data_IF_448202394275
#
_entry.id   IF_448202394275
#
_cell.length_a   1.000
_cell.length_b   1.000
_cell.length_c   1.000
_cell.angle_alpha   90.00
_cell.angle_beta   90.00
_cell.angle_gamma   90.00
#
_symmetry.space_group_name_H-M   'P 1'
#
loop_
_entity.id
_entity.type
_entity.pdbx_description
1 polymer ?
#
# COMPACT_ATOMS: atom_id res chain seq x y z
N UNK A 1 29.22 -4.49 -27.59
CA UNK A 1 29.16 -6.13 -26.93
C UNK A 1 29.79 -6.52 -28.08
N UNK A 2 30.30 -7.45 -27.94
CA UNK A 2 31.39 -8.84 -29.33
C UNK A 2 29.91 -9.36 -29.89
N UNK A 3 30.04 -9.47 -31.12
CA UNK A 3 28.45 -10.48 -31.80
C UNK A 3 28.31 -11.61 -31.23
N UNK A 4 30.00 -12.10 -31.54
CA UNK A 4 30.39 -13.93 -31.24
C UNK A 4 29.92 -14.08 -29.33
N UNK A 5 29.67 -13.15 -28.71
CA UNK A 5 29.52 -13.43 -27.19
C UNK A 5 27.57 -13.37 -26.90
N UNK A 6 27.01 -12.09 -28.03
CA UNK A 6 26.24 -12.56 -27.63
C UNK A 6 25.44 -13.88 -28.45
N UNK A 7 25.46 -14.08 -29.50
CA UNK A 7 24.52 -15.53 -30.43
C UNK A 7 25.09 -16.54 -28.50
N UNK A 8 26.73 -16.77 -28.13
CA UNK A 8 26.54 -17.32 -27.36
C UNK A 8 25.75 -17.76 -26.07
N UNK A 9 25.59 -16.53 -25.73
CA UNK A 9 24.72 -16.74 -24.48
C UNK A 9 23.27 -15.99 -23.88
N UNK A 10 22.78 -15.69 -25.54
CA UNK A 10 21.15 -15.57 -25.80
C UNK A 10 20.53 -15.95 -26.63
N UNK A 11 19.14 -15.85 -26.68
CA UNK A 11 18.52 -16.65 -27.95
C UNK A 11 17.26 -15.58 -28.40
N UNK A 12 16.22 -15.66 -29.42
CA UNK A 12 15.88 -14.78 -29.69
C UNK A 12 14.58 -15.98 -29.84
N UNK A 13 13.32 -15.41 -29.92
CA UNK A 13 11.99 -16.14 -29.81
C UNK A 13 10.88 -15.12 -29.82
N UNK A 14 9.83 -15.08 -31.46
CA UNK A 14 8.86 -14.66 -31.38
C UNK A 14 7.60 -14.66 -30.64
N UNK A 15 6.75 -13.71 -29.94
CA UNK A 15 5.91 -13.82 -28.81
C UNK A 15 4.41 -12.67 -29.31
N UNK A 16 3.90 -13.37 -29.89
CA UNK A 16 2.98 -12.14 -30.44
C UNK A 16 3.55 -11.34 -31.71
N UNK A 17 3.27 -10.49 -31.38
CA UNK A 17 4.03 -9.35 -32.93
C UNK A 17 5.38 -8.73 -32.06
N UNK A 18 5.81 -9.89 -31.34
CA UNK A 18 7.61 -9.09 -30.74
C UNK A 18 8.61 -10.14 -30.31
N UNK A 19 9.59 -9.69 -30.83
CA UNK A 19 10.80 -10.76 -30.85
C UNK A 19 11.70 -10.31 -29.36
N UNK A 20 11.49 -11.07 -28.81
CA UNK A 20 12.51 -11.20 -27.91
C UNK A 20 13.77 -11.89 -28.06
N UNK A 21 14.75 -11.02 -27.05
CA UNK A 21 16.00 -11.70 -26.97
C UNK A 21 16.29 -11.57 -25.32
N UNK A 22 16.87 -13.39 -25.11
CA UNK A 22 17.16 -13.77 -23.37
C UNK A 22 17.87 -14.71 -23.52
N UNK A 23 18.46 -14.58 -22.14
CA UNK A 23 20.03 -15.17 -21.75
C UNK A 23 19.09 -17.30 -21.80
N UNK A 24 19.50 -17.46 -22.31
CA UNK A 24 19.49 -18.95 -22.35
C UNK A 24 18.81 -19.97 -21.30
N UNK A 25 19.44 -19.18 -20.26
CA UNK A 25 19.09 -20.01 -18.67
C UNK A 25 17.75 -20.20 -18.91
N UNK A 26 17.15 -19.20 -19.28
CA UNK A 26 15.43 -19.14 -19.46
C UNK A 26 14.87 -19.43 -20.72
N UNK A 27 14.34 -20.86 -20.26
CA UNK A 27 13.71 -21.70 -20.83
C UNK A 27 12.15 -21.31 -21.16
N UNK A 28 11.25 -22.06 -22.00
CA UNK A 28 10.09 -22.58 -22.19
C UNK A 28 9.15 -21.15 -21.70
N UNK A 29 9.30 -20.11 -22.40
CA UNK A 29 8.62 -19.06 -21.96
C UNK A 29 7.63 -19.04 -22.64
N UNK A 30 6.66 -18.30 -21.80
CA UNK A 30 4.63 -18.34 -22.35
C UNK A 30 4.51 -17.01 -21.84
N UNK A 31 3.49 -16.44 -22.93
CA UNK A 31 2.62 -15.36 -22.69
C UNK A 31 1.85 -15.53 -21.29
N UNK A 32 1.78 -14.94 -20.64
CA UNK A 32 1.20 -15.04 -19.88
C UNK A 32 0.07 -13.14 -19.01
N UNK A 33 0.49 -12.39 -20.16
CA UNK A 33 0.15 -11.19 -20.01
C UNK A 33 0.38 -10.41 -21.66
N UNK A 34 0.35 -8.98 -21.48
CA UNK A 34 0.63 -8.30 -22.53
C UNK A 34 0.94 -6.97 -21.57
N UNK A 35 1.86 -6.12 -22.84
CA UNK A 35 2.57 -5.24 -22.23
C UNK A 35 2.73 -3.97 -23.48
N UNK A 36 4.33 -3.32 -22.92
CA UNK A 36 4.35 -2.23 -24.26
C UNK A 36 5.25 -2.96 -25.54
N UNK A 37 4.83 -2.27 -26.26
CA UNK A 37 6.01 -2.72 -27.97
C UNK A 37 6.64 -2.07 -28.18
N UNK A 38 7.74 -2.46 -28.48
CA UNK A 38 9.05 -1.76 -29.06
C UNK A 38 10.66 -2.07 -28.49
N UNK A 39 11.31 -1.25 -28.33
CA UNK A 39 12.72 -1.62 -27.47
C UNK A 39 12.22 -1.60 -26.21
N UNK A 40 12.35 -3.13 -25.31
CA UNK A 40 12.17 -2.69 -23.80
C UNK A 40 13.30 -3.52 -23.25
N UNK A 41 13.50 -2.73 -21.82
CA UNK A 41 14.00 -3.70 -20.69
C UNK A 41 13.63 -4.96 -20.54
N UNK A 42 14.09 -6.18 -19.89
CA UNK A 42 13.67 -7.31 -19.31
C UNK A 42 14.00 -6.79 -17.94
N UNK A 43 12.76 -7.04 -17.30
CA UNK A 43 13.62 -7.41 -15.34
C UNK A 43 12.78 -9.10 -15.45
N UNK A 44 13.58 -9.93 -15.01
CA UNK A 44 13.12 -11.06 -14.01
C UNK A 44 12.82 -11.11 -12.47
N UNK A 45 11.50 -11.97 -12.15
CA UNK A 45 11.13 -11.51 -11.04
C UNK A 45 10.48 -12.86 -10.35
N UNK A 46 10.04 -12.84 -9.69
CA UNK A 46 9.57 -14.32 -8.81
C UNK A 46 8.01 -14.29 -9.93
N UNK A 47 7.57 -15.30 -10.50
CA UNK A 47 6.27 -15.59 -10.65
C UNK A 47 5.47 -15.66 -9.92
N UNK A 48 4.06 -14.91 -10.00
CA UNK A 48 3.17 -15.17 -8.92
C UNK A 48 1.40 -15.74 -10.04
N UNK A 49 0.69 -16.39 -9.19
CA UNK A 49 -0.21 -16.54 -10.20
C UNK A 49 -1.81 -15.70 -10.81
N UNK A 50 -1.99 -14.82 -9.93
CA UNK A 50 -2.71 -14.20 -10.12
C UNK A 50 -2.49 -12.24 -10.15
N UNK A 51 -3.45 -11.58 -10.39
CA UNK A 51 -4.00 -10.39 -9.88
C UNK A 51 -5.05 -10.33 -9.18
N UNK A 52 -5.00 -9.32 -8.61
CA UNK A 52 -6.22 -9.23 -7.36
C UNK A 52 -7.54 -8.97 -8.33
N UNK A 53 -7.53 -8.34 -9.30
CA UNK A 53 -8.65 -7.95 -10.02
C UNK A 53 -9.42 -9.37 -10.27
N UNK A 54 -8.42 -11.15 -10.50
CA UNK A 54 -9.32 -12.47 -10.37
C UNK A 54 -9.61 -12.33 -9.27
N UNK A 55 -8.41 -11.94 -8.43
CA UNK A 55 -9.35 -12.69 -6.70
C UNK A 55 -10.87 -12.03 -6.61
N UNK A 56 -10.80 -10.70 -6.58
CA UNK A 56 -11.69 -9.83 -6.52
C UNK A 56 -13.47 -10.42 -6.62
N UNK A 57 -12.83 -11.15 -7.85
CA UNK A 57 -14.60 -12.15 -8.14
C UNK A 57 -14.91 -13.62 -7.73
N UNK A 58 -14.39 -13.94 -6.64
CA UNK A 58 -13.70 -14.57 -5.56
C UNK A 58 -14.60 -14.68 -4.42
N UNK A 59 -15.58 -15.69 -4.23
CA UNK A 59 -15.78 -15.73 -2.50
C UNK A 59 -14.71 -15.94 -1.87
N UNK A 60 -13.98 -14.82 -1.21
CA UNK A 60 -13.67 -14.38 0.52
C UNK A 60 -13.92 -14.38 1.67
N UNK A 61 -13.42 -15.04 2.45
CA UNK A 61 -13.93 -14.98 4.17
C UNK A 61 -12.84 -14.10 4.62
N UNK A 62 -13.53 -13.78 5.90
CA UNK A 62 -12.50 -12.60 6.65
C UNK A 62 -10.90 -13.02 6.96
N UNK A 63 -10.63 -13.92 6.60
CA UNK A 63 -9.47 -13.99 7.11
C UNK A 63 -8.18 -13.70 6.07
N UNK A 64 -8.88 -14.11 4.61
CA UNK A 64 -8.26 -14.46 3.13
C UNK A 64 -8.34 -12.68 3.43
N UNK A 65 -9.68 -11.47 3.18
CA UNK A 65 -9.55 -10.29 3.21
C UNK A 65 -8.80 -9.53 3.93
N UNK A 66 -8.54 -9.77 5.53
CA UNK A 66 -7.94 -9.27 6.17
C UNK A 66 -6.27 -9.71 5.98
N UNK A 67 -5.96 -10.77 5.71
CA UNK A 67 -4.65 -11.15 5.43
C UNK A 67 -3.88 -10.17 4.07
N UNK A 68 -4.99 -10.34 3.02
CA UNK A 68 -4.32 -9.56 1.97
C UNK A 68 -4.25 -8.47 2.55
N UNK A 69 -5.05 -7.34 2.96
CA UNK A 69 -5.34 -6.40 3.62
C UNK A 69 -4.17 -5.74 4.44
N UNK A 70 -3.57 -6.48 5.38
CA UNK A 70 -2.51 -6.85 6.08
C UNK A 70 -1.35 -6.57 5.36
N UNK A 71 -0.82 -7.80 4.36
CA UNK A 71 0.43 -7.63 3.47
C UNK A 71 0.54 -6.12 2.53
N UNK A 72 -0.34 -5.82 1.79
CA UNK A 72 -0.84 -4.45 1.34
C UNK A 72 -0.31 -3.02 2.13
N UNK A 73 -1.09 -3.25 3.44
CA UNK A 73 -0.71 -2.19 4.61
C UNK A 73 0.77 -2.45 4.80
N UNK A 74 1.45 -3.44 5.07
CA UNK A 74 2.98 -3.71 5.57
C UNK A 74 3.57 -3.08 4.10
N UNK A 75 3.87 -3.89 2.87
CA UNK A 75 4.51 -3.17 1.79
C UNK A 75 4.27 -1.51 1.79
N UNK A 76 3.33 -0.70 1.98
CA UNK A 76 3.08 0.23 1.70
C UNK A 76 3.87 0.99 3.21
N UNK A 77 4.05 0.71 3.94
CA UNK A 77 4.85 1.05 5.17
C UNK A 77 6.22 0.55 4.75
N UNK A 78 6.42 -0.08 4.36
CA UNK A 78 8.08 -0.35 4.04
C UNK A 78 8.26 0.55 3.09
N UNK A 79 7.30 0.79 1.62
CA UNK A 79 7.64 2.22 1.03
C UNK A 79 7.71 3.20 1.35
N UNK A 80 6.81 3.73 2.38
CA UNK A 80 6.57 5.53 2.80
C UNK A 80 7.80 5.42 4.62
N UNK A 81 8.20 3.89 4.22
CA UNK A 81 9.61 4.34 5.30
C UNK A 81 10.96 4.77 4.71
N UNK A 82 10.87 4.08 3.25
CA UNK A 82 12.28 4.40 2.38
C UNK A 82 11.71 5.87 1.77
N UNK A 83 10.71 6.91 2.11
CA UNK A 83 9.92 7.74 1.83
C UNK A 83 9.54 7.42 0.34
N UNK A 84 9.24 6.70 -0.18
CA UNK A 84 8.66 6.64 -1.50
C UNK A 84 7.08 6.87 -0.90
N UNK A 85 6.25 7.29 -1.80
CA UNK A 85 4.75 6.95 -2.27
C UNK A 85 4.34 6.59 -3.73
N UNK A 86 3.26 5.38 -3.92
CA UNK A 86 3.06 4.76 -4.51
C UNK A 86 2.32 5.30 -5.44
N UNK A 87 1.19 6.15 -4.90
CA UNK A 87 0.11 6.83 -5.83
C UNK A 87 -0.03 6.29 -7.11
N UNK A 88 -0.42 5.16 -7.47
CA UNK A 88 -0.95 3.93 -8.43
C UNK A 88 -1.33 2.75 -7.79
N UNK A 89 -1.92 2.08 -6.68
CA UNK A 89 -2.41 1.59 -6.18
C UNK A 89 -3.67 0.71 -7.07
N UNK A 90 -3.54 -0.06 -7.56
CA UNK A 90 -4.99 -0.42 -8.05
C UNK A 90 -4.94 -2.24 -8.40
N UNK A 91 -6.14 -2.78 -8.31
CA UNK A 91 -5.91 -4.07 -8.15
C UNK A 91 -4.95 -5.03 -9.07
N UNK A 92 -4.80 -3.86 -10.33
CA UNK A 92 -4.30 -4.89 -11.39
C UNK A 92 -2.26 -4.82 -10.87
N UNK A 93 -2.40 -3.93 -10.50
CA UNK A 93 -0.91 -3.54 -9.79
C UNK A 93 -0.13 -4.60 -8.21
N UNK A 94 -1.63 -5.36 -7.97
CA UNK A 94 -1.40 -6.11 -6.75
C UNK A 94 -1.55 -7.41 -7.66
N UNK A 95 -0.86 -8.30 -7.36
CA UNK A 95 -0.17 -9.73 -7.36
C UNK A 95 -0.26 -10.92 -6.32
N UNK A 96 -0.65 -12.19 -6.59
CA UNK A 96 -1.05 -12.99 -4.98
C UNK A 96 -0.87 -14.52 -5.48
N UNK A 97 -0.43 -15.25 -4.87
CA UNK A 97 0.10 -16.96 -5.39
C UNK A 97 -1.33 -17.17 -4.28
N UNK A 98 -1.85 -18.32 -5.04
CA UNK A 98 -2.28 -19.71 -4.00
C UNK A 98 -2.71 -19.47 -2.68
N UNK A 99 -1.41 -19.28 -1.97
CA UNK A 99 -1.07 -19.43 -0.28
C UNK A 99 -1.70 -18.08 -0.06
N UNK A 100 -2.41 -16.88 -0.87
CA UNK A 100 -2.44 -15.63 -0.80
C UNK A 100 -1.48 -14.71 0.13
N UNK A 101 -0.15 -15.18 -0.70
CA UNK A 101 1.06 -14.02 -0.59
C UNK A 101 0.55 -13.31 -1.10
N UNK A 102 0.76 -11.90 -1.10
CA UNK A 102 0.52 -10.96 -2.12
C UNK A 102 1.80 -9.81 -2.14
N UNK A 103 2.10 -9.01 -3.23
CA UNK A 103 3.40 -8.20 -3.88
C UNK A 103 2.71 -7.40 -4.49
N UNK A 104 3.28 -6.23 -4.30
CA UNK A 104 2.68 -4.78 -4.91
C UNK A 104 3.86 -4.68 -6.19
N UNK A 105 3.26 -4.12 -7.22
CA UNK A 105 4.01 -3.69 -8.42
C UNK A 105 4.06 -2.71 -8.69
N UNK A 106 4.90 -2.16 -9.97
CA UNK A 106 4.56 -1.31 -10.72
C UNK A 106 4.78 0.20 -9.76
N UNK A 107 5.89 0.39 -9.61
CA UNK A 107 6.84 1.53 -8.97
C UNK A 107 6.90 2.59 -10.12
N UNK A 108 6.12 2.80 -11.21
CA UNK A 108 6.55 3.29 -12.27
C UNK A 108 6.28 5.03 -11.86
N UNK A 109 5.07 5.12 -11.27
CA UNK A 109 4.60 6.28 -10.85
C UNK A 109 4.41 6.62 -9.61
N UNK A 110 5.32 5.88 -8.82
CA UNK A 110 5.95 6.27 -7.04
C UNK A 110 7.08 7.24 -7.90
N UNK A 111 7.37 7.89 -6.79
CA UNK A 111 7.81 9.16 -6.25
C UNK A 111 8.35 9.37 -5.15
N UNK A 112 9.77 9.82 -4.40
CA UNK A 112 9.73 10.23 -3.07
C UNK A 112 9.04 11.84 -2.60
N UNK A 113 8.37 11.29 -1.69
CA UNK A 113 7.66 12.14 -1.05
C UNK A 113 7.91 13.94 -0.63
N UNK A 114 9.09 13.96 -1.09
CA UNK A 114 9.51 15.69 -1.33
C UNK A 114 8.43 16.37 -2.61
N UNK A 115 8.60 15.19 -3.56
CA UNK A 115 7.75 16.48 -5.10
C UNK A 115 6.36 16.29 -4.72
N UNK A 116 6.02 17.50 -4.44
CA UNK A 116 5.05 18.25 -4.35
C UNK A 116 4.11 18.35 -5.90
N UNK A 117 4.57 17.81 -6.86
CA UNK A 117 4.20 17.72 -8.23
C UNK A 117 3.32 17.21 -8.51
N UNK A 118 2.21 18.46 -9.63
CA UNK A 118 0.56 17.71 -9.90
C UNK A 118 1.05 16.49 -10.93
N UNK A 119 0.06 15.66 -10.92
CA UNK A 119 0.08 14.65 -11.89
C UNK A 119 -0.07 15.15 -13.75
N UNK A 120 0.18 14.76 -14.23
CA UNK A 120 -0.29 15.38 -15.72
C UNK A 120 -1.36 14.04 -16.28
N UNK A 121 -2.20 14.87 -17.02
CA UNK A 121 -3.67 14.07 -17.04
C UNK A 121 -3.80 13.29 -18.10
N UNK A 122 -3.50 11.93 -18.30
CA UNK A 122 -3.67 11.52 -19.23
C UNK A 122 -4.49 9.97 -18.86
N UNK A 123 -4.62 9.43 -19.85
CA UNK A 123 -5.50 8.19 -19.76
C UNK A 123 -5.44 6.81 -18.87
N UNK A 124 -5.47 6.97 -17.95
CA UNK A 124 -5.12 5.33 -17.25
C UNK A 124 -6.24 5.24 -15.62
N UNK A 125 -7.19 4.10 -15.67
CA UNK A 125 -7.45 4.04 -14.66
C UNK A 125 -7.48 4.84 -13.13
N UNK A 126 -8.34 5.97 -13.06
CA UNK A 126 -8.41 6.96 -11.95
C UNK A 126 -9.37 6.19 -10.57
N UNK A 127 -10.08 5.30 -10.62
CA UNK A 127 -11.01 4.88 -9.86
C UNK A 127 -10.57 4.66 -8.26
N UNK A 128 -8.64 4.54 -8.16
CA UNK A 128 -8.73 4.15 -6.88
C UNK A 128 -7.71 5.12 -6.47
N UNK A 129 -7.70 6.40 -7.09
CA UNK A 129 -6.69 8.05 -6.94
C UNK A 129 -7.82 8.72 -5.63
N UNK A 130 -6.62 9.33 -4.62
CA UNK A 130 -6.84 10.12 -3.76
C UNK A 130 -7.53 11.35 -4.00
N UNK A 131 -8.52 12.14 -3.28
CA UNK A 131 -9.80 13.08 -3.96
C UNK A 131 -8.22 14.03 -3.92
N UNK A 132 -7.15 14.19 -3.06
CA UNK A 132 -6.39 15.57 -2.87
C UNK A 132 -5.52 15.30 -4.76
N UNK A 133 -5.23 13.95 -4.98
CA UNK A 133 -4.79 13.86 -6.10
C UNK A 133 -5.38 14.25 -7.28
N UNK A 134 -6.61 13.81 -7.28
CA UNK A 134 -7.53 14.16 -8.49
C UNK A 134 -7.70 15.84 -8.41
N UNK A 135 -7.96 16.51 -7.35
CA UNK A 135 -8.23 17.88 -7.24
C UNK A 135 -7.31 18.73 -7.41
N UNK A 136 -5.72 17.84 -7.28
CA UNK A 136 -4.40 19.01 -7.89
C UNK A 136 -4.12 19.98 -6.11
N UNK A 137 -4.39 19.45 -4.96
CA UNK A 137 -3.88 19.70 -3.87
C UNK A 137 -2.53 18.77 -4.25
N UNK A 138 -2.13 19.47 -2.58
CA UNK A 138 -0.55 18.86 -1.76
C UNK A 138 -1.09 17.48 -1.50
N UNK A 139 -0.73 16.64 -1.26
CA UNK A 139 -0.85 15.49 -0.90
C UNK A 139 0.43 14.60 -0.01
N UNK A 140 -0.11 14.10 0.51
CA UNK A 140 1.12 13.09 2.12
C UNK A 140 1.13 11.54 1.54
N UNK A 141 2.00 10.93 2.05
CA UNK A 141 2.08 9.51 1.71
C UNK A 141 0.54 8.29 2.11
N UNK A 142 -0.28 9.11 2.90
CA UNK A 142 -1.44 8.54 3.38
C UNK A 142 -2.50 8.75 1.99
N UNK A 143 -2.33 8.94 0.78
CA UNK A 143 -3.08 8.86 -0.49
C UNK A 143 -3.10 7.18 -0.61
N UNK A 144 -2.07 6.54 -0.52
CA UNK A 144 -1.75 5.24 -0.78
C UNK A 144 -3.08 4.37 0.02
N UNK A 145 -3.09 4.79 1.37
CA UNK A 145 -4.46 4.28 2.53
C UNK A 145 -5.84 4.71 1.32
N UNK A 146 -5.83 5.36 0.61
CA UNK A 146 -7.00 5.43 0.06
C UNK A 146 -7.39 4.34 -1.02
N UNK A 147 -6.49 4.42 -1.78
CA UNK A 147 -6.35 3.52 -2.64
C UNK A 147 -6.67 2.46 -2.16
N UNK A 148 -5.98 1.46 -1.01
CA UNK A 148 -6.10 0.44 -0.44
C UNK A 148 -7.90 0.48 -0.01
N UNK A 149 -8.32 1.48 0.48
CA UNK A 149 -10.03 1.77 1.37
C UNK A 149 -10.46 1.48 -0.42
N UNK A 150 -10.46 1.90 -1.19
CA UNK A 150 -10.98 1.58 -2.64
C UNK A 150 -11.07 0.09 -2.93
N UNK A 151 -9.80 -0.58 -2.98
CA UNK A 151 -9.94 -1.81 -3.22
C UNK A 151 -9.96 -2.81 -2.06
N UNK A 152 -10.12 -2.40 -0.85
CA UNK A 152 -11.03 -2.78 -0.17
C UNK A 152 -12.61 -3.18 0.09
N UNK A 153 -13.25 -1.45 -0.50
CA UNK A 153 -14.52 -1.59 -0.89
C UNK A 153 -15.03 -2.63 -2.31
N UNK A 154 -13.62 -2.72 -2.90
CA UNK A 154 -14.81 -3.57 -4.30
C UNK A 154 -14.28 -5.02 -3.96
N UNK A 155 -13.21 -5.45 -2.82
CA UNK A 155 -13.18 -6.44 -2.49
C UNK A 155 -14.25 -7.25 -1.94
N UNK A 156 -15.11 -6.17 -1.13
CA UNK A 156 -16.39 -6.53 -0.67
C UNK A 156 -17.54 -6.33 -1.28
N UNK A 157 -17.55 -4.96 -2.18
CA UNK A 157 -18.71 -5.53 -3.11
C UNK A 157 -18.80 -5.65 -4.26
N UNK A 158 -17.51 -6.37 -4.98
CA UNK A 158 -17.59 -7.53 -5.98
C UNK A 158 -17.10 -6.29 -7.65
N UNK A 159 -17.49 -5.23 -7.23
CA UNK A 159 -17.18 -3.94 -7.90
C UNK A 159 -17.31 -2.66 -7.21
N UNK A 160 -16.11 -2.30 -8.57
CA UNK A 160 -15.47 -0.69 -8.40
C UNK A 160 -16.37 0.27 -7.66
N UNK A 161 -15.72 1.06 -5.94
CA UNK A 161 -16.26 1.71 -5.80
C UNK A 161 -16.81 3.33 -6.10
N UNK A 162 -15.88 3.87 -7.14
CA UNK A 162 -16.06 5.33 -7.91
C UNK A 162 -15.50 5.05 -9.37
N UNK A 163 -16.00 4.60 -10.34
CA UNK A 163 -16.15 4.15 -11.28
C UNK A 163 -16.26 6.06 -12.49
N UNK A 164 -15.26 6.67 -11.99
CA UNK A 164 -15.55 8.22 -12.95
C UNK A 164 -15.52 7.97 -14.23
N UNK A 165 -15.49 8.38 -15.30
CA UNK A 165 -15.59 8.46 -16.61
C UNK A 165 -14.07 9.62 -17.15
N UNK A 166 -13.90 10.78 -16.20
CA UNK A 166 -12.96 12.39 -16.15
C UNK A 166 -12.81 12.17 -14.39
N UNK A 167 -11.79 13.16 -14.13
CA UNK A 167 -11.64 13.93 -13.39
C UNK A 167 -12.93 14.78 -12.34
N UNK A 168 -13.85 14.92 -13.09
CA UNK A 168 -14.92 15.73 -12.80
C UNK A 168 -16.23 14.61 -12.16
N UNK A 169 -15.94 13.48 -13.01
CA UNK A 169 -16.84 12.67 -12.32
C UNK A 169 -16.63 11.94 -11.46
N UNK A 170 -15.09 11.86 -11.31
CA UNK A 170 -14.46 11.07 -10.54
C UNK A 170 -15.08 11.76 -9.50
N UNK A 171 -14.71 12.76 -8.91
CA UNK A 171 -15.30 13.59 -7.47
C UNK A 171 -16.72 13.78 -7.61
N UNK A 172 -17.41 13.65 -8.49
CA UNK A 172 -18.76 13.33 -8.31
C UNK A 172 -19.59 12.25 -7.75
N UNK A 173 -18.87 11.01 -8.25
CA UNK A 173 -18.94 9.92 -7.50
C UNK A 173 -18.56 9.69 -6.32
N UNK A 174 -17.35 10.34 -5.75
CA UNK A 174 -16.88 10.31 -4.18
C UNK A 174 -18.02 11.27 -3.49
N UNK A 175 -18.37 12.67 -3.68
CA UNK A 175 -18.97 13.20 -2.93
C UNK A 175 -20.96 12.61 -2.60
N UNK A 176 -21.21 11.72 -4.44
CA UNK A 176 -22.27 11.51 -4.18
C UNK A 176 -22.39 10.18 -3.08
N UNK A 177 -21.10 9.58 -2.96
CA UNK A 177 -21.43 8.44 -1.76
C UNK A 177 -20.80 8.55 -1.11
N UNK A 178 -19.70 9.59 0.00
CA UNK A 178 -19.64 10.04 1.09
C UNK A 178 -19.73 11.21 1.83
N UNK A 179 -20.61 11.74 0.50
CA UNK A 179 -20.88 13.80 1.26
C UNK A 179 -19.75 14.74 0.89
N UNK A 180 -20.52 15.83 0.56
CA UNK A 180 -19.78 17.14 -0.06
C UNK A 180 -19.03 17.58 1.42
N UNK A 181 -17.94 17.51 1.89
CA UNK A 181 -16.63 17.66 2.12
C UNK A 181 -17.20 19.27 3.16
N UNK A 182 -16.63 19.50 4.38
CA UNK A 182 -16.76 21.17 5.16
C UNK A 182 -16.56 21.77 4.43
N UNK A 183 -16.80 22.63 5.32
CA UNK A 183 -16.26 24.17 4.17
C UNK A 183 -14.40 24.46 4.91
N UNK A 184 -14.01 23.96 6.17
CA UNK A 184 -12.97 23.72 6.19
C UNK A 184 -11.79 23.03 5.39
N UNK A 185 -12.32 22.12 4.80
CA UNK A 185 -11.86 21.34 3.85
C UNK A 185 -11.75 21.86 2.33
N UNK A 186 -12.94 22.62 1.97
CA UNK A 186 -12.91 23.61 0.90
C UNK A 186 -12.14 24.79 0.71
N UNK A 187 -11.46 25.78 1.73
CA UNK A 187 -11.13 26.12 1.88
C UNK A 187 -9.54 25.82 1.87
N UNK A 188 -9.38 24.75 1.96
CA UNK A 188 -7.81 23.96 1.54
C UNK A 188 -7.13 24.00 -0.24
N UNK A 189 -8.61 24.11 -0.87
CA UNK A 189 -8.38 24.22 -2.42
C UNK A 189 -7.99 25.27 -3.10
N UNK A 190 -7.44 25.14 -4.27
CA UNK A 190 -6.88 26.35 -4.59
C UNK A 190 -8.45 26.98 -5.63
N UNK A 191 -8.55 28.25 -6.02
CA UNK A 191 -9.74 29.44 -5.97
C UNK A 191 -10.69 28.80 -7.16
N UNK A 192 -9.94 28.07 -8.07
CA UNK A 192 -10.90 27.33 -9.11
C UNK A 192 -11.60 26.54 -8.87
N UNK A 193 -10.55 25.44 -8.63
CA UNK A 193 -11.23 23.87 -7.89
C UNK A 193 -12.25 24.06 -6.59
N UNK A 194 -12.05 25.57 -5.80
CA UNK A 194 -13.31 25.57 -4.78
C UNK A 194 -14.73 26.11 -5.62
N UNK A 195 -14.02 26.75 -6.63
CA UNK A 195 -15.70 27.69 -6.99
C UNK A 195 -16.73 26.54 -7.87
N UNK A 196 -15.76 25.48 -8.81
CA UNK A 196 -15.91 24.30 -9.14
C UNK A 196 -16.91 23.81 -8.07
N UNK A 197 -16.05 23.36 -7.32
CA UNK A 197 -16.95 22.50 -6.15
C UNK A 197 -17.90 23.12 -5.15
N UNK A 198 -18.00 24.53 -4.82
CA UNK A 198 -19.29 24.88 -4.31
C UNK A 198 -20.24 25.41 -5.66
N UNK A 199 -19.98 25.30 -6.87
CA UNK A 199 -20.91 25.50 -7.12
C UNK A 199 -22.00 23.66 -7.73
N UNK A 200 -21.63 23.13 -7.14
CA UNK A 200 -22.19 21.41 -7.16
C UNK A 200 -23.08 21.39 -6.32
N UNK A 201 -24.31 20.38 -6.47
CA UNK A 201 -25.22 20.03 -4.99
C UNK A 201 -24.62 19.38 -4.30
N UNK A 202 -24.95 19.72 -2.79
CA UNK A 202 -24.62 19.32 -1.42
C UNK A 202 -25.35 18.24 -1.48
N UNK A 203 -24.74 16.74 -1.10
CA UNK A 203 -24.41 15.64 -1.16
C UNK A 203 -24.78 15.28 0.35
N UNK A 204 -25.30 14.87 1.03
CA UNK A 204 -25.43 14.44 2.55
C UNK A 204 -24.65 13.16 2.66
N UNK A 205 -24.28 12.63 1.53
CA UNK A 205 -23.73 11.22 1.70
C UNK A 205 -24.63 9.98 2.11
N UNK A 206 -24.07 8.73 1.72
CA UNK A 206 -24.04 7.76 2.95
C UNK A 206 -23.78 7.17 3.96
N UNK A 207 -24.74 6.32 4.88
CA UNK A 207 -23.51 6.00 6.30
C UNK A 207 -22.87 4.58 5.76
N UNK A 208 -21.38 4.20 6.15
CA UNK A 208 -20.93 3.20 5.62
C UNK A 208 -21.75 1.93 6.11
N UNK A 209 -22.81 2.04 6.85
CA UNK A 209 -23.75 0.39 7.00
C UNK A 209 -24.44 0.70 5.78
N UNK A 210 -24.79 0.88 4.99
CA UNK A 210 -25.35 1.72 3.73
C UNK A 210 -24.70 1.58 2.75
N UNK A 211 -23.90 1.90 2.65
CA UNK A 211 -22.52 1.80 1.41
C UNK A 211 -22.51 0.19 1.99
N UNK A 212 -22.09 0.03 2.77
CA UNK A 212 -21.79 -1.72 3.07
C UNK A 212 -22.43 -2.55 4.47
N UNK A 213 -23.97 -2.98 3.66
CA UNK A 213 -24.31 -3.59 4.66
C UNK A 213 -23.99 -5.24 4.87
N UNK A 214 -23.88 -5.65 6.07
CA UNK A 214 -23.66 -6.60 6.52
C UNK A 214 -23.64 -8.47 5.30
N UNK A 215 -24.65 -8.18 4.48
CA UNK A 215 -25.02 -8.84 3.76
C UNK A 215 -24.00 -9.06 2.22
N UNK A 216 -22.92 -7.83 2.06
CA UNK A 216 -21.86 -7.55 1.22
C UNK A 216 -20.48 -8.42 1.90
N UNK A 217 -20.88 -8.48 3.09
CA UNK A 217 -19.34 -9.41 3.90
C UNK A 217 -19.69 -10.53 3.96
N UNK A 218 -18.39 -11.49 4.38
CA UNK A 218 -18.54 -12.78 4.52
C UNK A 218 -18.96 -12.83 5.55
N UNK A 219 -19.72 -14.22 5.67
CA UNK A 219 -20.69 -14.47 6.56
C UNK A 219 -19.27 -14.08 8.48
N UNK A 220 -20.02 -13.48 9.73
CA UNK A 220 -19.13 -13.90 10.50
C UNK A 220 -19.09 -15.47 11.10
N UNK A 221 -17.69 -15.57 11.48
CA UNK A 221 -17.69 -17.05 11.96
C UNK A 221 -17.80 -16.79 13.74
N UNK A 222 -18.55 -17.42 14.26
CA UNK A 222 -18.19 -17.92 15.94
C UNK A 222 -16.90 -17.70 16.52
N UNK A 223 -15.70 -18.42 15.60
CA UNK A 223 -14.78 -18.37 16.42
C UNK A 223 -13.86 -17.55 15.77
N UNK A 224 -14.08 -16.88 14.97
CA UNK A 224 -13.18 -15.57 14.41
C UNK A 224 -13.37 -14.06 14.91
N UNK A 225 -12.23 -13.92 15.58
CA UNK A 225 -12.53 -12.39 15.79
C UNK A 225 -12.70 -11.47 14.92
N UNK A 226 -12.39 -11.68 13.55
CA UNK A 226 -12.75 -10.66 12.85
C UNK A 226 -14.52 -10.70 12.63
N UNK A 227 -14.82 -9.30 12.70
CA UNK A 227 -16.35 -9.66 12.01
C UNK A 227 -16.69 -8.20 11.00
N UNK A 228 -17.62 -8.53 10.68
CA UNK A 228 -18.55 -7.24 9.34
C UNK A 228 -17.97 -5.82 9.91
N UNK A 229 -18.53 -5.60 10.90
CA UNK A 229 -18.43 -4.47 12.02
C UNK A 229 -17.09 -3.76 11.63
N UNK A 230 -15.93 -4.79 11.96
CA UNK A 230 -14.77 -4.15 11.98
C UNK A 230 -13.81 -3.80 10.97
N UNK A 231 -14.47 -4.54 9.63
CA UNK A 231 -14.37 -4.40 8.29
C UNK A 231 -14.85 -3.20 7.96
N UNK A 232 -16.07 -2.81 8.20
CA UNK A 232 -16.86 -1.14 7.68
C UNK A 232 -15.98 0.06 8.50
N UNK A 233 -15.42 -0.35 10.23
CA UNK A 233 -15.21 0.80 10.71
C UNK A 233 -14.06 0.87 10.08
N UNK A 234 -12.96 0.01 9.92
CA UNK A 234 -11.51 0.42 9.09
C UNK A 234 -12.07 1.25 7.70
N UNK A 235 -13.06 0.53 6.72
CA UNK A 235 -13.27 1.41 5.73
C UNK A 235 -13.97 2.98 5.79
N UNK A 236 -14.33 2.93 6.60
CA UNK A 236 -15.12 4.57 7.19
C UNK A 236 -13.47 5.14 7.77
N UNK A 237 -12.74 4.56 7.97
CA UNK A 237 -11.35 5.41 8.45
C UNK A 237 -10.42 5.73 7.34
N UNK A 238 -10.29 4.72 6.57
CA UNK A 238 -9.89 4.94 5.11
C UNK A 238 -10.49 5.92 3.86
N UNK A 239 -11.54 5.87 4.03
CA UNK A 239 -12.00 6.29 2.72
C UNK A 239 -12.81 7.72 3.00
N UNK A 240 -12.17 8.54 4.00
CA UNK A 240 -11.86 9.96 4.45
C UNK A 240 -11.32 11.02 3.33
N UNK A 241 -12.28 11.95 3.00
CA UNK A 241 -11.77 12.83 1.85
C UNK A 241 -10.83 13.89 2.34
N UNK A 242 -10.93 14.42 3.42
CA UNK A 242 -9.94 14.95 4.30
C UNK A 242 -8.94 14.21 4.59
N UNK A 243 -7.99 14.48 3.85
CA UNK A 243 -6.78 13.64 4.04
C UNK A 243 -6.08 13.47 5.61
N UNK A 244 -6.12 14.93 6.30
CA UNK A 244 -5.66 15.15 7.51
C UNK A 244 -6.45 14.51 8.75
N UNK A 245 -7.80 14.07 7.99
CA UNK A 245 -8.38 12.69 9.10
C UNK A 245 -8.68 11.47 8.89
N UNK A 246 -7.93 11.25 7.35
CA UNK A 246 -7.78 9.88 7.09
C UNK A 246 -6.85 9.09 8.05
N UNK A 247 -6.53 7.69 8.43
CA UNK A 247 -6.36 6.58 9.00
C UNK A 247 -4.34 6.68 8.19
N UNK A 248 -3.82 7.07 9.18
CA UNK A 248 -2.22 6.17 8.80
C UNK A 248 -2.07 4.78 8.75
N UNK A 249 -0.88 4.55 7.77
CA UNK A 249 -0.93 2.99 7.79
C UNK A 249 -0.53 2.28 9.27
N UNK A 250 0.10 2.81 9.98
CA UNK A 250 0.59 2.37 11.44
C UNK A 250 -0.54 2.38 12.00
N UNK A 251 -1.70 2.97 11.98
CA UNK A 251 -2.84 2.96 12.80
C UNK A 251 -3.75 1.97 12.37
N UNK A 252 -3.39 1.99 10.89
CA UNK A 252 -4.34 0.77 10.37
C UNK A 252 -3.49 -0.75 10.49
N UNK A 253 -2.68 -0.88 10.43
CA UNK A 253 -1.93 -2.06 11.16
C UNK A 253 -2.49 -2.13 12.86
N UNK A 254 -2.53 -1.29 13.60
CA UNK A 254 -3.13 -1.72 14.93
C UNK A 254 -4.97 -2.04 14.73
N UNK A 255 -5.07 -1.97 13.63
CA UNK A 255 -7.09 -1.67 13.58
C UNK A 255 -7.45 -3.11 14.13
N UNK A 256 -8.24 -3.52 14.70
CA UNK A 256 -8.82 -4.87 15.34
C UNK A 256 -8.91 -5.57 14.06
N UNK A 257 -9.51 -5.44 12.93
CA UNK A 257 -9.46 -6.23 11.56
C UNK A 257 -8.74 -6.46 10.93
N UNK A 258 -7.52 -6.15 11.32
CA UNK A 258 -5.90 -6.18 10.82
C UNK A 258 -4.96 -7.03 11.76
N UNK A 259 -4.94 -6.24 12.88
CA UNK A 259 -3.57 -6.65 13.81
C UNK A 259 -3.96 -8.23 14.20
N UNK A 260 -4.91 -8.65 13.87
CA UNK A 260 -4.52 -10.23 14.22
C UNK A 260 -3.41 -10.55 13.80
N UNK A 261 -3.23 -10.18 12.67
CA UNK A 261 -2.17 -11.54 11.82
C UNK A 261 -0.67 -10.44 11.98
N UNK A 262 -0.90 -8.93 12.88
CA UNK A 262 0.48 -8.25 13.25
C UNK A 262 1.61 -9.25 13.47
N UNK A 263 2.72 -9.04 12.39
CA UNK A 263 3.95 -9.44 12.57
C UNK A 263 4.96 -8.05 12.95
N UNK A 264 5.53 -8.01 14.44
CA UNK A 264 6.77 -6.75 14.54
C UNK A 264 7.72 -6.71 13.53
N UNK A 265 8.45 -8.14 12.79
CA UNK A 265 9.66 -8.09 11.84
C UNK A 265 8.92 -7.84 10.62
N UNK A 266 8.03 -8.24 10.29
CA UNK A 266 7.38 -7.96 9.04
C UNK A 266 7.14 -6.13 8.71
N UNK A 267 6.53 -5.87 9.79
CA UNK A 267 5.93 -4.16 9.88
C UNK A 267 6.79 -3.21 10.22
N UNK A 268 8.04 -3.74 10.91
CA UNK A 268 8.83 -3.15 11.19
C UNK A 268 10.19 -3.64 10.38
N UNK A 269 10.31 -3.86 9.06
CA UNK A 269 11.31 -4.39 8.03
C UNK A 269 11.98 -3.24 7.49
N UNK A 270 13.55 -3.19 7.96
CA UNK A 270 14.11 -1.47 7.94
C UNK A 270 13.86 -1.63 6.59
N UNK A 271 13.94 0.13 5.88
CA UNK A 271 13.53 0.51 4.52
C UNK A 271 15.10 0.22 3.82
N UNK A 272 14.82 0.06 2.75
CA UNK A 272 15.58 -0.13 1.51
C UNK A 272 17.06 1.48 1.54
N UNK A 273 18.04 0.88 1.55
CA UNK A 273 18.76 2.29 1.06
C UNK A 273 18.80 2.71 0.05
N UNK A 274 18.15 4.04 -0.32
CA UNK A 274 17.97 4.45 -1.44
C UNK A 274 19.20 5.05 -1.25
N UNK A 275 20.10 5.30 -2.23
CA UNK A 275 21.50 5.30 -2.46
C UNK A 275 21.32 6.84 -3.34
N UNK A 276 20.46 7.29 -4.37
CA UNK A 276 20.46 8.90 -5.04
C UNK A 276 19.13 8.79 -4.64
N UNK A 277 18.60 9.80 -3.36
CA UNK A 277 17.75 10.44 -3.24
C UNK A 277 17.10 11.58 -4.54
N UNK A 278 17.87 12.22 -4.90
CA UNK A 278 17.31 13.48 -5.37
C UNK A 278 17.21 13.25 -7.46
N UNK A 279 17.66 11.89 -7.64
CA UNK A 279 17.59 11.05 -9.06
C UNK A 279 16.01 11.62 -9.40
N UNK A 280 15.30 11.58 -8.81
CA UNK A 280 13.85 12.01 -8.87
C UNK A 280 13.91 13.67 -9.36
N UNK A 281 14.44 14.04 -9.12
CA UNK A 281 14.62 15.82 -9.33
C UNK A 281 15.50 16.32 -10.29
N UNK A 282 16.31 15.85 -10.72
CA UNK A 282 17.21 16.05 -12.14
C UNK A 282 16.83 15.80 -13.32
N UNK A 283 16.29 17.09 -14.01
CA UNK A 283 16.32 17.00 -15.74
C UNK A 283 17.19 16.52 -16.12
N UNK A 284 17.10 15.35 -17.10
CA UNK A 284 18.27 14.43 -17.82
C UNK A 284 17.34 14.60 -19.07
N UNK A 285 18.61 14.33 -19.93
CA UNK A 285 17.85 14.51 -21.60
C UNK A 285 17.95 12.85 -22.22
N UNK A 286 17.45 12.57 -23.42
CA UNK A 286 16.72 11.18 -23.32
C UNK A 286 17.92 10.45 -23.22
N UNK A 287 19.36 10.57 -23.79
CA UNK A 287 20.73 10.16 -23.90
C UNK A 287 21.12 9.90 -22.48
N UNK A 288 21.05 10.68 -21.92
CA UNK A 288 21.63 10.64 -20.37
C UNK A 288 20.96 9.55 -19.64
N UNK A 289 19.69 9.32 -19.56
CA UNK A 289 19.03 8.46 -18.90
C UNK A 289 18.64 7.18 -19.65
N UNK A 290 19.45 7.02 -21.10
CA UNK A 290 19.27 5.85 -21.38
C UNK A 290 20.85 5.20 -20.49
N UNK A 291 21.72 6.23 -20.88
CA UNK A 291 23.23 5.83 -20.64
C UNK A 291 22.93 5.43 -19.08
N UNK A 292 22.33 6.01 -17.79
CA UNK A 292 22.24 6.11 -16.43
C UNK A 292 21.05 4.52 -16.48
N UNK A 293 20.43 3.97 -17.36
CA UNK A 293 19.71 3.02 -17.19
C UNK A 293 20.59 2.03 -17.42
N UNK A 294 21.57 2.04 -18.50
CA UNK A 294 22.03 0.89 -18.90
C UNK A 294 23.35 0.34 -18.20
N UNK A 295 23.61 1.24 -17.05
CA UNK A 295 24.73 1.13 -16.38
C UNK A 295 24.19 0.60 -15.58
N UNK A 296 23.21 0.56 -14.82
CA UNK A 296 22.52 0.51 -13.45
C UNK A 296 22.08 -1.20 -14.05
N UNK A 297 21.76 -1.83 -15.43
CA UNK A 297 21.12 -3.19 -15.83
C UNK A 297 23.06 -3.96 -15.78
N UNK A 298 23.98 -3.11 -15.95
CA UNK A 298 25.40 -3.34 -16.09
C UNK A 298 25.75 -3.82 -14.78
N UNK A 299 25.70 -3.33 -13.57
CA UNK A 299 25.91 -3.19 -12.48
C UNK A 299 25.08 -4.38 -11.41
N UNK A 300 23.95 -4.39 -12.23
CA UNK A 300 23.28 -5.56 -11.88
C UNK A 300 23.85 -7.07 -12.09
N UNK A 301 23.71 -7.20 -13.35
CA UNK A 301 24.29 -8.31 -13.80
C UNK A 301 25.58 -8.29 -13.71
N UNK A 302 26.39 -7.62 -13.16
CA UNK A 302 27.77 -7.63 -12.15
C UNK A 302 27.80 -7.94 -11.31
N UNK A 303 27.15 -7.43 -9.98
CA UNK A 303 26.12 -7.76 -9.05
C UNK A 303 26.10 -9.39 -8.71
N UNK A 304 25.13 -10.14 -9.78
CA UNK A 304 24.38 -11.05 -9.48
C UNK A 304 25.12 -12.37 -10.56
N UNK A 305 26.31 -11.96 -10.80
CA UNK A 305 27.05 -12.87 -12.21
C UNK A 305 27.16 -14.18 -11.46
N UNK A 306 27.29 -14.69 -10.19
CA UNK A 306 27.52 -15.58 -9.71
C UNK A 306 25.99 -16.27 -8.76
N UNK A 307 25.08 -15.94 -8.99
CA UNK A 307 23.89 -16.27 -8.49
C UNK A 307 23.60 -16.28 -6.95
N UNK A 308 24.66 -15.14 -6.20
CA UNK A 308 24.42 -14.82 -4.58
C UNK A 308 24.21 -13.31 -4.89
N UNK A 309 23.40 -12.94 -4.18
CA UNK A 309 23.25 -11.47 -3.50
C UNK A 309 23.84 -11.34 -2.73
N UNK A 310 25.32 -10.45 -2.88
CA UNK A 310 26.10 -10.17 -1.87
C UNK A 310 25.39 -9.41 -0.65
N UNK A 311 24.59 -9.66 0.62
CA UNK A 311 24.23 -9.05 1.20
C UNK A 311 22.88 -8.83 1.84
N UNK A 312 22.05 -9.76 1.63
CA UNK A 312 20.93 -10.66 1.93
C UNK A 312 20.95 -11.37 2.67
N UNK A 313 20.14 -11.91 4.03
CA UNK A 313 19.98 -12.53 5.19
C UNK A 313 19.16 -13.88 4.36
N UNK A 314 19.73 -15.12 4.68
CA UNK A 314 18.94 -15.71 3.82
C UNK A 314 17.22 -15.98 4.13
N UNK A 315 16.90 -16.78 3.57
CA UNK A 315 15.40 -16.67 3.57
C UNK A 315 15.06 -17.94 4.32
N UNK A 316 14.38 -17.74 5.31
CA UNK A 316 13.98 -18.85 6.17
C UNK A 316 12.82 -19.48 5.53
N UNK A 317 13.14 -20.42 5.00
CA UNK A 317 12.16 -20.87 4.18
C UNK A 317 12.49 -22.68 3.33
N UNK A 318 13.48 -23.49 3.43
CA UNK A 318 13.81 -24.72 3.33
C UNK A 318 14.82 -25.35 4.42
N UNK A 319 14.16 -25.84 5.54
CA UNK A 319 14.99 -26.42 6.45
C UNK A 319 13.53 -27.41 7.39
N UNK A 320 12.39 -28.24 6.56
CA UNK A 320 12.10 -29.33 7.58
C UNK A 320 11.71 -30.30 6.45
N UNK A 321 12.79 -31.39 6.66
CA UNK A 321 12.07 -32.60 6.09
C UNK A 321 12.46 -34.00 7.19
N UNK A 322 12.18 -35.20 7.01
CA UNK A 322 12.41 -36.28 8.23
C UNK A 322 12.71 -36.32 8.87
N UNK A 323 11.96 -36.63 10.07
CA UNK A 323 12.51 -36.62 11.32
C UNK A 323 11.61 -37.30 12.34
N UNK A 324 10.59 -38.18 12.13
CA UNK A 324 10.07 -38.58 13.33
C UNK A 324 10.58 -39.29 14.45
N UNK A 325 9.58 -38.71 15.92
CA UNK A 325 9.51 -39.33 17.11
C UNK A 325 8.49 -38.84 17.78
N UNK A 326 8.65 -39.76 18.77
CA UNK A 326 6.97 -40.06 19.62
C UNK A 326 7.26 -38.96 20.88
N UNK A 327 5.90 -38.13 20.68
CA UNK A 327 5.45 -37.74 21.95
C UNK A 327 5.69 -38.59 23.36
N UNK A 328 5.84 -38.14 24.24
CA UNK A 328 5.84 -38.47 26.15
C UNK A 328 5.25 -37.95 26.58
N UNK A 329 3.64 -38.13 27.27
CA UNK A 329 2.73 -37.16 27.80
C UNK A 329 3.04 -37.01 29.59
N UNK A 330 3.22 -36.02 30.02
CA UNK A 330 3.20 -35.82 31.66
C UNK A 330 2.14 -34.31 31.91
N UNK A 331 1.58 -34.34 32.44
CA UNK A 331 0.31 -34.78 33.74
C UNK A 331 1.10 -34.23 34.80
N UNK A 332 0.21 -33.44 35.69
CA UNK A 332 0.18 -32.42 36.28
C UNK A 332 1.06 -33.19 38.02
N UNK A 333 1.65 -32.41 38.63
CA UNK A 333 1.99 -32.31 39.95
C UNK A 333 1.38 -30.71 40.46
N UNK A 334 1.26 -30.80 41.38
CA UNK A 334 0.58 -28.73 42.11
C UNK A 334 1.32 -29.45 43.87
N UNK A 335 2.54 -28.40 44.34
CA UNK A 335 2.52 -28.13 45.26
C UNK A 335 2.26 -26.38 45.49
N UNK A 336 1.45 -26.26 46.52
CA UNK A 336 1.53 -25.01 47.65
C UNK A 336 2.92 -24.51 48.31
N UNK A 337 3.90 -23.28 48.68
CA UNK A 337 3.11 -21.84 48.93
C UNK A 337 3.47 -21.28 49.86
N UNK A 338 3.32 -20.05 50.44
CA UNK A 338 3.48 -19.17 51.49
C UNK A 338 3.48 -17.42 51.31
N UNK A 339 3.06 -16.92 51.52
CA UNK A 339 2.64 -15.95 51.45
C UNK A 339 3.50 -14.90 52.33
N UNK A 340 4.14 -13.51 51.91
CA UNK A 340 4.25 -12.51 52.95
C UNK A 340 3.65 -10.90 52.01
N UNK A 341 2.67 -10.20 52.40
CA UNK A 341 2.36 -9.27 52.25
C UNK A 341 2.40 -8.30 53.57
N UNK A 342 2.30 -7.46 54.31
CA UNK A 342 2.20 -5.67 53.26
C UNK A 342 3.11 -4.64 53.44
N UNK A 343 2.85 -3.34 53.37
CA UNK A 343 1.53 -2.24 53.69
C UNK A 343 1.96 -1.06 52.83
N UNK A 344 0.88 -0.67 52.99
CA UNK A 344 0.75 1.07 52.83
C UNK A 344 1.65 2.35 53.04
N UNK A 345 1.45 3.53 52.87
CA UNK A 345 0.76 4.48 52.69
C UNK A 345 1.04 5.45 51.60
N UNK A 346 -0.05 5.89 51.13
CA UNK A 346 -0.46 7.52 51.01
C UNK A 346 -0.32 8.89 50.98
N UNK A 347 -1.14 9.89 50.83
CA UNK A 347 -1.22 11.16 51.05
C UNK A 347 -0.22 11.84 49.84
N UNK A 348 -0.64 13.25 48.85
CA UNK A 348 -1.47 14.29 49.33
C UNK A 348 -0.35 15.34 50.25
N UNK A 349 -0.30 16.99 49.55
CA UNK A 349 -1.06 17.63 49.17
C UNK A 349 -0.34 19.13 48.71
N UNK A 350 -0.88 19.85 48.14
CA UNK A 350 -1.15 21.43 47.84
C UNK A 350 0.51 22.01 48.07
N UNK A 351 0.28 22.95 46.43
CA UNK A 351 0.42 24.73 46.31
C UNK A 351 1.72 25.64 46.48
N UNK A 352 1.53 26.55 45.27
CA UNK A 352 2.10 27.77 45.67
C UNK A 352 3.22 28.19 46.00
N UNK A 353 3.85 29.06 45.21
CA UNK A 353 3.43 30.78 44.43
C UNK A 353 4.49 31.41 43.95
N UNK A 354 3.61 32.01 42.38
CA UNK A 354 4.75 33.57 42.60
C UNK A 354 6.36 33.89 41.88
N UNK A 355 6.22 34.49 40.86
CA UNK A 355 6.31 35.28 39.90
C UNK A 355 7.07 35.83 38.85
N UNK A 356 6.57 37.13 37.83
CA UNK A 356 5.79 38.25 37.54
C UNK A 356 5.98 38.59 35.99
N UNK A 357 5.15 39.01 35.22
CA UNK A 357 4.99 40.33 34.47
C UNK A 357 6.43 40.10 33.33
N UNK A 358 5.34 40.72 32.01
CA UNK A 358 4.94 42.12 31.46
C UNK A 358 4.12 41.62 29.98
N UNK A 359 3.35 42.32 30.03
CA UNK A 359 2.37 43.13 29.08
C UNK A 359 2.38 44.28 28.86
N UNK A 360 2.24 44.90 27.40
CA UNK A 360 0.97 46.04 27.93
C UNK A 360 0.61 45.90 26.28
N UNK A 361 -1.01 46.00 26.26
CA UNK A 361 -1.59 47.33 25.74
C UNK A 361 -1.43 47.19 23.79
N UNK A 362 -2.57 47.38 22.82
CA UNK A 362 -3.53 47.63 22.76
C UNK A 362 -4.63 48.08 21.66
N UNK A 363 -5.72 48.27 21.50
CA UNK A 363 -6.62 48.67 20.48
C UNK A 363 -6.33 48.96 19.39
N UNK A 364 -7.91 48.38 18.75
CA UNK A 364 -8.52 49.44 17.61
C UNK A 364 -7.84 49.56 16.81
N UNK A 365 -7.94 49.36 15.36
CA UNK A 365 -9.68 49.77 14.55
C UNK A 365 -9.64 48.28 13.45
#
# INVERSE_FOLDING_TARGET
MNRNKREKEFYSLDVGDSTFTVLKRYQNLRPIGSGAQGIVCYIVMELMDANLCQVIQMELDHERLSYLLYQMLCGIKHLHAAGIIHRDLKPSNIVVKSDCTLKILDFGLARTAATGLLMTPYVVTRYYRAPEVILGMGYQANVDVWSIGCIMAEMVRGSVLFPGTDHIDQWNKVIEQLGTPSQEFLMKLNQSVRTYVENRPRYAGFTFEKLFPDVLFPADSEHNKLKASQARDLLSKMLVIDASKRISVSEALQHPYINVWYDPTEVEAPPPLITDKQLDEREHTVEEWKDLIYMEVQDWEERTKNGVIRGQPASLGAAVSSGSQQYPSVSSSSVNDVSTDPTLASDTDSSLETASNTDPLGCCR
#
